data_IF_098531530293
#
_entry.id   IF_098531530293
#
_cell.length_a   1.000
_cell.length_b   1.000
_cell.length_c   1.000
_cell.angle_alpha   90.00
_cell.angle_beta   90.00
_cell.angle_gamma   90.00
#
_symmetry.space_group_name_H-M   'P 1'
#
loop_
_entity.id
_entity.type
_entity.pdbx_description
1 polymer ?
#
# COMPACT_ATOMS: atom_id res chain seq x y z
N UNK A 1 3.48 0.00 -12.91
CA UNK A 1 2.00 0.13 -14.39
C UNK A 1 2.95 -0.89 -15.15
N UNK A 2 2.48 -2.33 -15.99
CA UNK A 2 2.46 -3.12 -16.84
C UNK A 2 2.59 -2.80 -18.30
N UNK A 3 2.86 -3.06 -19.08
CA UNK A 3 2.98 -3.12 -20.71
C UNK A 3 1.87 -3.49 -21.06
N UNK A 4 1.43 -5.10 -20.64
CA UNK A 4 0.08 -5.43 -20.86
C UNK A 4 -1.14 -4.92 -20.62
N UNK A 5 -1.19 -3.79 -19.26
CA UNK A 5 -2.05 -2.75 -19.06
C UNK A 5 -2.73 -2.45 -19.67
N UNK A 6 -1.43 -1.72 -20.08
CA UNK A 6 -1.55 -0.68 -21.17
C UNK A 6 -2.15 -1.09 -22.61
N UNK A 7 -1.34 -2.45 -22.97
CA UNK A 7 -1.37 -2.41 -24.74
C UNK A 7 -3.45 -2.83 -24.38
N UNK A 8 -3.68 -3.51 -23.75
CA UNK A 8 -5.39 -3.99 -23.10
C UNK A 8 -6.26 -2.63 -23.10
N UNK A 9 -5.49 -1.49 -22.82
CA UNK A 9 -6.35 -0.63 -22.86
C UNK A 9 -6.37 0.66 -24.05
N UNK A 10 -5.25 -0.01 -24.55
CA UNK A 10 -4.95 0.86 -26.61
C UNK A 10 -6.07 0.99 -27.25
N UNK A 11 -6.28 1.61 -27.97
CA UNK A 11 -6.90 1.56 -29.01
C UNK A 11 -6.01 1.60 -30.40
N UNK A 12 -4.66 0.64 -30.21
CA UNK A 12 -3.90 0.55 -31.15
C UNK A 12 -4.15 -1.10 -32.17
N UNK A 13 -4.10 -0.23 -32.91
CA UNK A 13 -4.52 -1.40 -34.29
C UNK A 13 -3.36 -2.05 -35.49
N UNK A 14 -2.21 -1.60 -35.49
CA UNK A 14 -0.97 -1.70 -36.00
C UNK A 14 -0.04 -1.98 -35.54
N UNK A 15 1.11 -3.29 -35.86
CA UNK A 15 2.66 -3.68 -35.02
C UNK A 15 3.17 -2.72 -35.08
N UNK A 16 3.25 -1.75 -35.99
CA UNK A 16 3.66 -0.18 -35.85
C UNK A 16 3.91 0.09 -34.78
N UNK A 17 2.20 0.88 -34.47
CA UNK A 17 2.05 1.52 -33.17
C UNK A 17 1.73 0.75 -31.84
N UNK A 18 2.16 -0.43 -31.89
CA UNK A 18 2.95 -1.61 -30.97
C UNK A 18 3.55 -1.17 -30.44
N UNK A 19 4.89 -1.44 -31.24
CA UNK A 19 6.12 -0.97 -31.54
C UNK A 19 6.49 0.46 -30.64
N UNK A 20 5.70 1.33 -31.24
CA UNK A 20 5.69 2.46 -30.65
C UNK A 20 5.39 2.94 -28.92
N UNK A 21 4.15 2.45 -28.73
CA UNK A 21 3.52 2.06 -26.97
C UNK A 21 4.68 1.23 -26.90
N UNK A 22 5.13 0.33 -27.18
CA UNK A 22 6.21 -0.05 -26.27
C UNK A 22 7.66 0.49 -25.96
N UNK A 23 7.84 1.53 -27.15
CA UNK A 23 8.98 2.47 -26.95
C UNK A 23 8.22 3.19 -26.06
N UNK A 24 6.96 4.09 -26.01
CA UNK A 24 6.68 4.55 -25.35
C UNK A 24 6.85 4.17 -23.88
N UNK A 25 6.43 3.36 -23.60
CA UNK A 25 6.47 2.68 -22.25
C UNK A 25 7.77 2.44 -21.69
N UNK A 26 9.20 1.94 -22.37
CA UNK A 26 9.88 1.78 -21.74
C UNK A 26 10.37 3.62 -21.61
N UNK A 27 10.39 4.52 -22.55
CA UNK A 27 11.05 5.55 -22.48
C UNK A 27 10.26 6.13 -21.55
N UNK A 28 8.91 6.86 -21.28
CA UNK A 28 8.30 7.64 -20.07
C UNK A 28 7.67 6.87 -19.30
N UNK A 29 7.50 5.75 -19.25
CA UNK A 29 7.16 5.21 -17.80
C UNK A 29 8.23 4.68 -17.40
N UNK A 30 9.51 3.73 -17.76
CA UNK A 30 10.22 2.82 -17.44
C UNK A 30 11.33 4.15 -17.31
N UNK A 31 11.32 5.37 -18.06
CA UNK A 31 12.59 5.82 -17.61
C UNK A 31 13.97 5.72 -18.29
N UNK A 32 13.92 4.16 -19.41
CA UNK A 32 14.90 3.80 -20.10
C UNK A 32 15.30 4.31 -21.58
N UNK A 33 15.55 5.41 -21.47
CA UNK A 33 16.46 6.35 -22.53
C UNK A 33 17.74 6.03 -22.64
N UNK A 34 18.10 5.75 -24.20
CA UNK A 34 17.87 5.49 -25.11
C UNK A 34 17.12 4.10 -25.37
N UNK A 35 16.08 3.44 -25.52
CA UNK A 35 15.47 2.31 -25.70
C UNK A 35 15.60 1.57 -26.87
N UNK A 36 16.76 0.30 -26.89
CA UNK A 36 16.98 -0.51 -27.69
C UNK A 36 16.07 -1.49 -28.38
N UNK A 37 15.97 -2.06 -29.39
CA UNK A 37 15.64 -3.06 -30.10
C UNK A 37 15.38 -4.75 -29.54
N UNK A 38 16.01 -4.49 -28.75
CA UNK A 38 16.12 -5.56 -27.95
C UNK A 38 15.38 -5.00 -26.52
N UNK A 39 15.33 -4.56 -26.11
CA UNK A 39 14.34 -4.00 -24.52
C UNK A 39 12.82 -3.88 -25.33
N UNK A 40 12.66 -3.37 -26.66
CA UNK A 40 11.58 -3.28 -27.49
C UNK A 40 10.62 -5.01 -27.65
N UNK A 41 11.62 -5.63 -27.92
CA UNK A 41 11.50 -6.97 -28.56
C UNK A 41 11.10 -8.19 -26.55
N UNK A 42 11.69 -8.01 -26.19
CA UNK A 42 11.45 -8.78 -24.78
C UNK A 42 9.99 -8.15 -24.24
N UNK A 43 9.88 -6.56 -24.19
CA UNK A 43 8.52 -6.29 -23.44
C UNK A 43 7.41 -6.83 -24.82
N UNK A 44 7.42 -6.93 -25.95
CA UNK A 44 6.47 -7.45 -26.37
C UNK A 44 6.11 -9.08 -26.24
N UNK A 45 7.46 -9.47 -26.53
CA UNK A 45 7.53 -10.95 -26.47
C UNK A 45 6.73 -11.40 -24.52
N UNK A 46 7.33 -10.98 -23.52
CA UNK A 46 6.36 -10.91 -22.26
C UNK A 46 5.01 -10.53 -22.06
N UNK A 47 4.85 -9.97 -22.97
CA UNK A 47 3.42 -9.31 -22.82
C UNK A 47 2.69 -10.10 -24.24
N UNK A 48 2.76 -11.39 -24.62
CA UNK A 48 2.14 -11.83 -25.64
C UNK A 48 1.59 -11.35 -27.02
N UNK A 49 2.37 -10.44 -26.97
CA UNK A 49 1.38 -9.43 -28.37
C UNK A 49 1.75 -9.84 -29.76
N UNK A 50 0.74 -10.06 -30.60
CA UNK A 50 1.34 -10.49 -31.75
C UNK A 50 1.59 -9.79 -32.56
N UNK A 51 2.78 -9.65 -32.62
CA UNK A 51 3.88 -8.65 -34.15
C UNK A 51 4.86 -9.88 -34.41
N UNK A 52 4.65 -9.51 -35.95
CA UNK A 52 5.85 -10.50 -36.49
C UNK A 52 7.41 -9.61 -36.13
N UNK A 53 7.88 -10.60 -35.66
CA UNK A 53 9.05 -10.70 -35.44
C UNK A 53 10.40 -10.29 -36.15
N UNK A 54 9.91 -10.37 -37.36
CA UNK A 54 10.90 -10.17 -38.64
C UNK A 54 10.56 -8.93 -38.92
N UNK A 55 10.08 -7.83 -38.65
CA UNK A 55 9.34 -6.99 -38.87
C UNK A 55 9.87 -5.61 -37.66
N UNK A 56 9.96 -6.11 -36.99
CA UNK A 56 10.41 -5.69 -35.23
C UNK A 56 11.56 -5.00 -35.72
N UNK A 57 12.37 -4.81 -36.58
CA UNK A 57 13.41 -4.18 -36.13
C UNK A 57 13.39 -3.10 -37.34
N UNK A 58 12.42 -3.39 -38.58
CA UNK A 58 11.65 -2.38 -39.42
C UNK A 58 10.48 -1.22 -38.60
N UNK A 59 10.35 -1.71 -38.11
CA UNK A 59 9.15 -0.52 -37.37
C UNK A 59 10.13 0.84 -36.46
N UNK A 60 11.24 0.82 -36.11
CA UNK A 60 11.44 1.81 -35.15
C UNK A 60 11.45 2.50 -36.35
N UNK A 61 12.27 2.35 -37.31
CA UNK A 61 12.85 3.23 -38.99
C UNK A 61 11.57 3.65 -39.34
N UNK A 62 10.87 3.63 -39.33
CA UNK A 62 9.46 3.43 -39.68
C UNK A 62 8.80 5.03 -38.81
N UNK A 63 8.82 4.55 -37.46
CA UNK A 63 8.67 5.75 -36.34
C UNK A 63 9.64 6.85 -36.74
N UNK A 64 10.31 6.83 -36.82
CA UNK A 64 11.69 7.88 -37.24
C UNK A 64 10.99 8.74 -38.37
N UNK A 65 10.65 8.29 -39.43
CA UNK A 65 10.78 8.77 -40.75
C UNK A 65 9.08 9.36 -40.39
N UNK A 66 8.16 8.91 -39.53
CA UNK A 66 6.42 9.58 -39.22
C UNK A 66 6.94 10.39 -38.17
N UNK A 67 8.20 11.16 -37.79
CA UNK A 67 8.76 11.92 -36.75
C UNK A 67 8.50 11.22 -35.05
N UNK A 68 7.71 10.36 -34.99
CA UNK A 68 7.47 9.95 -33.25
C UNK A 68 8.60 9.53 -32.93
N UNK A 69 9.43 8.96 -32.85
CA UNK A 69 10.75 8.67 -32.43
C UNK A 69 12.12 9.46 -32.87
N UNK A 70 12.92 9.77 -32.21
CA UNK A 70 14.78 9.81 -32.64
C UNK A 70 15.66 8.83 -32.66
N UNK A 71 16.39 8.66 -33.64
CA UNK A 71 17.66 7.79 -33.38
C UNK A 71 18.68 8.60 -32.16
N UNK A 72 18.96 7.43 -30.95
CA UNK A 72 19.89 8.13 -30.30
C UNK A 72 21.19 7.00 -29.84
N UNK A 73 22.01 6.94 -30.46
CA UNK A 73 23.39 6.40 -30.06
C UNK A 73 22.89 4.90 -30.83
N UNK A 74 22.67 3.70 -30.27
CA UNK A 74 22.65 2.27 -30.20
C UNK A 74 21.03 1.83 -30.54
N UNK A 75 20.22 2.79 -29.79
CA UNK A 75 18.82 2.74 -29.18
C UNK A 75 17.88 4.02 -29.94
N UNK A 76 16.76 4.61 -29.60
CA UNK A 76 15.46 5.37 -29.90
C UNK A 76 15.36 6.19 -28.81
N UNK A 77 14.73 7.29 -28.57
CA UNK A 77 13.91 7.80 -27.92
C UNK A 77 12.43 8.58 -28.46
N UNK A 78 11.53 8.27 -27.84
CA UNK A 78 10.81 9.58 -28.42
C UNK A 78 10.87 10.86 -28.46
N UNK A 79 10.03 11.52 -29.86
CA UNK A 79 10.30 12.64 -29.94
C UNK A 79 9.12 13.73 -29.31
N UNK A 80 9.11 14.98 -29.36
CA UNK A 80 8.34 15.63 -28.73
C UNK A 80 6.73 15.01 -29.10
N UNK A 81 6.21 14.94 -30.45
CA UNK A 81 5.50 14.62 -30.90
C UNK A 81 4.91 13.28 -30.79
N UNK A 82 5.86 12.40 -30.43
CA UNK A 82 5.66 11.15 -29.79
C UNK A 82 4.98 11.05 -28.49
N UNK A 83 5.51 11.86 -28.05
CA UNK A 83 5.49 11.73 -26.33
C UNK A 83 3.56 12.48 -26.07
N UNK A 84 3.13 12.99 -27.60
CA UNK A 84 1.70 13.45 -27.27
C UNK A 84 1.12 13.00 -27.70
N UNK A 85 1.62 12.05 -28.79
CA UNK A 85 0.89 11.22 -29.65
C UNK A 85 0.60 9.77 -28.75
N UNK A 86 1.88 9.33 -28.44
CA UNK A 86 0.83 7.82 -27.84
C UNK A 86 0.45 7.81 -26.48
N UNK A 87 -0.02 8.70 -25.21
CA UNK A 87 -0.89 8.78 -24.56
C UNK A 87 -2.34 8.63 -24.99
N UNK A 88 -2.49 9.44 -26.48
CA UNK A 88 -3.98 9.56 -26.92
C UNK A 88 -4.64 8.11 -27.28
N UNK A 89 -3.22 7.29 -27.27
CA UNK A 89 -3.54 6.06 -27.91
C UNK A 89 -4.01 5.24 -26.85
N UNK A 90 -4.46 5.40 -25.29
CA UNK A 90 -4.82 4.66 -24.45
C UNK A 90 -5.64 5.16 -23.11
N UNK A 91 -6.43 4.48 -22.87
CA UNK A 91 -7.26 5.09 -21.48
C UNK A 91 -7.45 4.26 -20.72
N UNK A 92 -6.25 4.99 -19.66
CA UNK A 92 -6.23 3.72 -18.63
C UNK A 92 -6.89 4.40 -17.07
N UNK A 93 -8.31 3.63 -16.69
CA UNK A 93 -8.77 4.28 -15.51
C UNK A 93 -8.36 4.39 -14.77
N UNK A 94 -8.27 5.70 -13.71
CA UNK A 94 -7.50 5.87 -13.13
C UNK A 94 -7.01 5.29 -12.23
N UNK A 95 -8.26 4.30 -11.59
CA UNK A 95 -8.35 2.71 -10.79
C UNK A 95 -8.31 1.33 -11.40
N UNK A 96 -7.41 0.85 -11.07
CA UNK A 96 -7.10 -1.00 -11.71
C UNK A 96 -8.87 -1.37 -11.60
N UNK A 97 -9.31 -1.78 -12.47
CA UNK A 97 -10.71 -2.34 -12.91
C UNK A 97 -10.91 -3.88 -11.41
N UNK A 98 -10.22 -4.18 -11.43
CA UNK A 98 -10.24 -5.91 -10.71
C UNK A 98 -10.06 -5.15 -9.14
N UNK A 99 -10.98 -5.55 -8.28
CA UNK A 99 -10.73 -5.01 -6.80
C UNK A 99 -10.21 -6.65 -6.32
N UNK A 100 -8.99 -6.43 -5.48
CA UNK A 100 -8.37 -7.27 -4.50
C UNK A 100 -9.30 -8.35 -4.46
N UNK A 101 -8.70 -9.27 -4.17
CA UNK A 101 -9.34 -10.45 -2.93
C UNK A 101 -9.66 -10.57 -1.87
N UNK A 102 -7.75 -10.18 -1.47
CA UNK A 102 -7.00 -10.27 -0.49
C UNK A 102 -7.55 -9.26 0.59
N UNK A 103 -6.98 -9.33 1.94
CA UNK A 103 -7.49 -8.49 3.33
C UNK A 103 -5.65 -7.92 3.69
N UNK A 104 -6.12 -6.30 4.37
CA UNK A 104 -4.67 -6.19 4.38
C UNK A 104 -4.35 -6.55 5.72
N UNK A 105 -5.62 -6.30 6.56
CA UNK A 105 -5.64 -6.98 8.04
C UNK A 105 -6.56 -8.27 8.18
N UNK A 106 -5.39 -9.10 7.91
CA UNK A 106 -6.14 -11.08 7.99
C UNK A 106 -5.79 -11.55 9.20
N UNK A 107 -6.87 -10.86 10.36
CA UNK A 107 -7.43 -11.43 11.62
C UNK A 107 -8.53 -12.58 11.90
N UNK A 108 -8.47 -12.91 12.44
CA UNK A 108 -9.29 -14.38 12.98
C UNK A 108 -10.52 -13.71 14.38
N UNK A 109 -11.21 -12.90 13.46
CA UNK A 109 -12.64 -12.47 14.37
C UNK A 109 -13.06 -13.84 15.40
N UNK A 110 -13.07 -13.85 16.39
CA UNK A 110 -13.76 -14.55 17.14
C UNK A 110 -15.08 -14.24 17.50
N UNK A 111 -14.88 -12.92 18.64
CA UNK A 111 -15.91 -12.48 19.29
C UNK A 111 -16.04 -10.73 19.89
N UNK A 112 -15.16 -10.12 18.40
CA UNK A 112 -14.89 -8.72 19.35
C UNK A 112 -15.52 -7.90 18.12
N UNK A 113 -17.03 -7.60 18.11
CA UNK A 113 -17.77 -6.42 17.95
C UNK A 113 -17.52 -5.04 17.58
N UNK A 114 -16.55 -4.70 18.25
CA UNK A 114 -16.22 -3.45 18.83
C UNK A 114 -15.10 -2.59 17.33
N UNK A 115 -14.39 -3.53 17.04
CA UNK A 115 -13.22 -2.65 16.31
C UNK A 115 -13.75 -3.68 14.98
N UNK A 116 -14.89 -4.75 14.62
CA UNK A 116 -14.78 -5.56 13.25
C UNK A 116 -15.25 -4.20 12.16
N UNK A 117 -16.27 -2.99 12.46
CA UNK A 117 -16.00 -2.23 11.05
C UNK A 117 -14.69 -1.93 10.89
N UNK A 118 -13.92 -1.51 11.68
CA UNK A 118 -12.90 -0.31 11.61
C UNK A 118 -11.76 -1.41 10.77
N UNK A 119 -11.91 -2.54 10.89
CA UNK A 119 -11.03 -3.29 10.09
C UNK A 119 -11.87 -4.13 8.96
N UNK A 120 -12.93 -4.04 8.64
CA UNK A 120 -14.11 -4.30 7.25
C UNK A 120 -13.44 -2.89 6.74
N UNK A 121 -13.56 -1.84 7.46
CA UNK A 121 -13.48 -0.63 6.38
C UNK A 121 -11.63 -0.18 6.04
N UNK A 122 -10.88 -0.72 6.65
CA UNK A 122 -9.58 -0.82 6.40
C UNK A 122 -9.54 -2.25 4.97
N UNK A 123 -9.68 -3.33 5.05
CA UNK A 123 -10.01 -4.16 4.14
C UNK A 123 -10.44 -3.11 3.10
N UNK A 124 -11.27 -2.96 3.45
CA UNK A 124 -12.52 -2.50 1.82
C UNK A 124 -11.52 -1.41 1.04
N UNK A 125 -10.61 -0.50 1.83
CA UNK A 125 -10.19 0.59 1.24
C UNK A 125 -8.38 -0.22 0.53
N UNK A 126 -8.13 -0.95 0.97
CA UNK A 126 -6.87 -1.80 0.31
C UNK A 126 -7.43 -2.76 -1.01
N UNK A 127 -8.79 -3.35 -0.63
CA UNK A 127 -9.49 -3.91 -1.93
C UNK A 127 -9.41 -2.98 -3.12
N UNK A 128 -9.82 -1.44 -2.99
CA UNK A 128 -9.73 -0.36 -3.97
C UNK A 128 -8.96 0.18 -4.15
N UNK A 129 -7.72 -0.30 -3.44
CA UNK A 129 -6.24 0.65 -3.87
C UNK A 129 -6.01 1.88 -3.40
N UNK A 130 -6.36 2.15 -2.06
CA UNK A 130 -6.57 3.61 -1.92
C UNK A 130 -5.88 3.40 -0.49
N UNK A 131 -4.40 2.65 -0.74
CA UNK A 131 -3.35 3.13 0.26
C UNK A 131 -3.39 3.97 1.35
N UNK A 132 -3.48 5.16 1.17
CA UNK A 132 -3.18 5.95 1.97
C UNK A 132 -4.42 5.83 3.24
N UNK A 133 -5.63 5.90 2.92
CA UNK A 133 -6.67 5.57 4.33
C UNK A 133 -6.38 4.10 4.27
N UNK A 134 -6.18 3.28 4.14
CA UNK A 134 -5.62 1.91 4.64
C UNK A 134 -4.85 2.38 5.61
N UNK A 135 -3.50 2.66 5.16
CA UNK A 135 -2.68 3.00 6.38
C UNK A 135 -3.26 3.93 7.90
N UNK A 136 -4.16 5.24 7.11
CA UNK A 136 -4.59 6.13 8.16
C UNK A 136 -5.58 5.30 9.18
N UNK A 137 -6.24 4.07 8.53
CA UNK A 137 -7.68 3.59 9.55
C UNK A 137 -6.51 2.48 10.78
N UNK A 138 -5.54 1.68 9.79
CA UNK A 138 -4.78 0.84 10.58
C UNK A 138 -3.95 1.85 11.60
N UNK A 139 -3.49 2.93 11.75
CA UNK A 139 -2.92 3.78 12.49
C UNK A 139 -4.27 3.86 14.01
N UNK A 140 -5.29 4.45 13.18
CA UNK A 140 -6.23 4.30 14.11
C UNK A 140 -7.25 3.10 14.91
N UNK A 141 -6.92 2.35 14.01
CA UNK A 141 -6.86 0.65 14.75
C UNK A 141 -6.21 0.31 15.83
N UNK A 142 -4.70 0.47 15.79
CA UNK A 142 -3.83 0.50 16.72
C UNK A 142 -3.51 1.36 17.54
N UNK A 143 -3.63 2.88 17.70
CA UNK A 143 -4.09 3.91 18.25
C UNK A 143 -5.60 3.72 19.66
N UNK A 144 -6.37 3.09 19.06
CA UNK A 144 -7.63 2.46 19.45
C UNK A 144 -7.32 1.70 20.62
N UNK A 145 -6.88 0.43 19.85
CA UNK A 145 -6.02 -0.71 21.09
C UNK A 145 -4.98 -0.13 22.03
N UNK A 146 -4.60 0.35 22.13
CA UNK A 146 -3.07 1.29 23.15
C UNK A 146 -3.91 1.66 23.49
N UNK A 147 -5.25 2.92 23.61
CA UNK A 147 -6.21 3.35 24.57
C UNK A 147 -6.89 2.51 25.24
N UNK A 148 -7.20 1.38 25.05
CA UNK A 148 -8.20 0.78 25.84
C UNK A 148 -7.38 -0.20 26.47
N UNK A 149 -6.11 -0.63 26.17
CA UNK A 149 -5.31 -1.86 27.02
C UNK A 149 -4.87 -0.70 27.91
N UNK A 150 -4.09 0.50 27.59
CA UNK A 150 -4.03 1.34 29.16
C UNK A 150 -5.50 1.84 29.49
N UNK A 151 -6.70 2.17 29.21
CA UNK A 151 -7.49 2.15 30.14
C UNK A 151 -8.16 1.40 30.56
N UNK A 152 -7.55 0.18 30.06
CA UNK A 152 -8.59 -1.26 30.86
C UNK A 152 -7.40 -1.71 31.95
N UNK A 153 -6.30 -1.77 31.76
CA UNK A 153 -5.38 -1.98 32.87
C UNK A 153 -5.35 -0.84 34.15
N UNK A 154 -5.36 1.14 33.62
CA UNK A 154 -5.01 1.67 34.87
C UNK A 154 -6.16 2.04 35.26
N UNK A 155 -7.28 2.01 34.76
CA UNK A 155 -8.44 2.98 34.52
C UNK A 155 -8.13 3.51 34.64
N UNK A 156 -9.39 5.12 35.43
CA UNK A 156 -9.37 6.35 36.00
C UNK A 156 -8.23 7.05 36.69
N UNK A 157 -7.40 5.92 37.54
CA UNK A 157 -6.41 6.43 38.47
C UNK A 157 -5.11 7.43 37.62
N UNK A 158 -5.11 6.37 36.33
CA UNK A 158 -3.45 7.20 35.75
C UNK A 158 -4.04 7.38 34.77
N UNK A 159 -5.39 8.38 34.35
CA UNK A 159 -6.15 8.66 32.94
C UNK A 159 -4.90 9.37 32.06
N UNK A 160 -3.70 10.05 32.14
CA UNK A 160 -3.28 10.20 31.71
C UNK A 160 -2.26 9.89 31.38
N UNK A 161 -2.07 8.42 31.08
CA UNK A 161 -1.29 7.99 30.03
C UNK A 161 -2.40 7.60 28.83
N UNK A 162 -3.34 7.50 28.85
CA UNK A 162 -3.75 7.67 27.52
C UNK A 162 -4.81 9.33 26.96
N UNK A 163 -5.37 9.96 28.22
CA UNK A 163 -5.79 11.08 28.21
C UNK A 163 -5.60 12.25 28.59
N UNK A 164 -5.79 13.34 28.03
CA UNK A 164 -5.34 14.58 28.33
C UNK A 164 -6.74 15.05 29.03
N UNK A 165 -7.01 15.27 30.57
CA UNK A 165 -8.13 15.94 30.89
C UNK A 165 -8.02 17.36 30.76
N UNK A 166 -6.99 18.02 30.71
CA UNK A 166 -7.00 20.00 30.40
C UNK A 166 -7.30 19.94 28.74
N UNK A 167 -7.15 19.03 27.60
CA UNK A 167 -7.43 19.30 26.45
C UNK A 167 -8.86 19.02 26.10
N UNK A 168 -9.43 17.52 27.40
CA UNK A 168 -10.52 16.78 26.70
C UNK A 168 -10.29 15.75 25.45
N UNK A 169 -9.03 15.16 25.10
CA UNK A 169 -8.71 14.35 23.88
C UNK A 169 -8.02 13.13 24.29
N UNK A 170 -8.35 12.16 23.77
CA UNK A 170 -7.00 11.23 23.83
C UNK A 170 -5.74 11.77 23.23
N UNK A 171 -4.38 10.92 23.57
CA UNK A 171 -3.31 11.08 23.60
C UNK A 171 -2.91 10.79 21.96
N UNK A 172 -2.07 11.65 21.47
CA UNK A 172 -1.57 10.94 20.18
C UNK A 172 -1.09 9.81 19.77
N UNK A 173 -1.01 8.95 19.11
CA UNK A 173 -0.32 7.58 18.56
C UNK A 173 1.12 7.99 19.09
N UNK A 174 2.00 8.61 19.36
CA UNK A 174 3.40 8.52 19.96
C UNK A 174 3.14 8.46 21.37
N UNK A 175 2.92 9.41 21.77
CA UNK A 175 2.86 9.35 23.24
C UNK A 175 1.85 8.14 23.76
N UNK A 176 1.09 7.60 23.50
CA UNK A 176 0.78 6.32 23.45
C UNK A 176 1.54 4.81 23.29
N UNK A 177 2.39 5.00 22.36
CA UNK A 177 3.24 4.02 22.24
C UNK A 177 4.43 4.28 23.11
N UNK A 178 5.02 5.66 23.75
CA UNK A 178 5.94 5.76 24.79
C UNK A 178 5.57 5.34 25.62
N UNK A 179 4.30 5.39 26.37
CA UNK A 179 3.38 5.28 27.53
C UNK A 179 3.11 3.85 27.80
N UNK A 180 3.00 3.24 26.39
CA UNK A 180 3.05 1.65 26.69
C UNK A 180 4.18 0.87 26.72
N UNK A 181 5.59 1.50 26.13
CA UNK A 181 6.76 1.30 25.90
C UNK A 181 7.22 1.09 27.40
N UNK A 182 7.21 2.25 27.87
CA UNK A 182 7.55 2.40 29.75
C UNK A 182 7.34 2.25 30.69
N UNK A 183 5.61 0.87 29.86
CA UNK A 183 4.87 0.15 30.79
C UNK A 183 5.01 -1.34 30.31
N UNK A 184 5.67 -1.43 29.72
CA UNK A 184 5.23 -2.45 28.90
C UNK A 184 5.42 -3.94 30.06
N UNK A 185 6.28 -3.75 31.12
CA UNK A 185 6.81 -4.77 32.13
C UNK A 185 4.86 -4.93 32.86
N UNK A 186 3.98 -4.25 32.68
CA UNK A 186 3.00 -4.45 33.15
C UNK A 186 1.49 -5.01 32.45
N UNK A 187 2.28 -5.81 31.05
CA UNK A 187 1.33 -6.32 30.12
C UNK A 187 2.47 -7.41 29.62
N UNK A 188 3.51 -7.77 29.83
CA UNK A 188 4.42 -8.95 29.66
C UNK A 188 3.59 -10.64 30.05
N UNK A 189 2.95 -10.43 30.99
CA UNK A 189 2.42 -11.55 31.68
C UNK A 189 1.00 -11.99 30.40
N UNK A 190 0.61 -11.27 29.73
CA UNK A 190 -0.35 -10.88 28.54
C UNK A 190 0.23 -12.02 27.22
N UNK A 191 1.43 -11.38 27.04
CA UNK A 191 1.98 -12.18 25.75
C UNK A 191 3.54 -11.60 26.02
N UNK A 192 4.05 -13.01 25.70
CA UNK A 192 5.73 -12.98 25.44
C UNK A 192 6.11 -12.25 24.30
N UNK A 193 5.34 -11.90 23.09
CA UNK A 193 5.60 -11.19 22.08
C UNK A 193 5.62 -9.59 22.41
N UNK A 194 5.98 -9.34 23.77
CA UNK A 194 5.43 -7.60 23.79
C UNK A 194 7.10 -7.74 24.64
N UNK A 195 8.02 -7.71 23.67
CA UNK A 195 9.53 -7.33 23.90
C UNK A 195 10.04 -5.99 22.67
N UNK A 196 10.78 -5.86 23.29
CA UNK A 196 12.02 -4.62 22.33
C UNK A 196 11.35 -4.36 20.47
N UNK A 197 10.90 -5.78 19.93
CA UNK A 197 11.09 -5.75 18.39
C UNK A 197 10.07 -5.40 18.49
N UNK A 198 8.90 -5.74 19.29
CA UNK A 198 7.55 -5.86 19.07
C UNK A 198 7.37 -3.84 18.80
N UNK A 199 7.39 -3.25 20.05
CA UNK A 199 7.80 -1.93 20.34
C UNK A 199 8.59 -0.76 18.81
N UNK A 200 9.70 -1.63 18.87
CA UNK A 200 10.02 -1.27 17.17
C UNK A 200 9.53 -1.15 15.91
N UNK A 201 8.28 -2.51 15.62
CA UNK A 201 8.02 -2.34 14.67
C UNK A 201 6.52 -1.72 15.10
N UNK A 202 5.99 -1.33 15.74
CA UNK A 202 4.93 -0.43 15.86
C UNK A 202 5.14 0.94 15.98
N UNK A 203 7.05 1.29 16.28
CA UNK A 203 7.54 2.75 16.00
C UNK A 203 7.74 2.58 14.51
N UNK A 204 7.99 1.70 13.94
CA UNK A 204 8.19 1.96 12.53
C UNK A 204 7.19 2.04 11.93
N UNK A 205 5.95 1.33 12.18
CA UNK A 205 4.60 1.60 10.95
C UNK A 205 4.17 3.16 11.46
N UNK A 206 4.48 3.31 12.40
CA UNK A 206 4.03 4.65 12.75
C UNK A 206 4.68 5.84 11.97
N UNK A 207 6.03 5.55 12.05
CA UNK A 207 7.02 6.79 10.95
C UNK A 207 6.92 6.65 9.69
N UNK A 208 6.00 5.23 8.86
CA UNK A 208 6.19 4.46 7.63
C UNK A 208 4.63 5.44 7.44
N UNK A 209 3.34 5.42 8.43
CA UNK A 209 2.35 5.59 8.26
C UNK A 209 2.69 7.37 8.07
N UNK A 210 3.13 8.06 8.49
CA UNK A 210 2.88 9.48 8.91
C UNK A 210 3.77 10.47 7.87
N UNK A 211 4.73 9.07 7.26
CA UNK A 211 5.84 9.58 6.01
C UNK A 211 4.67 9.45 4.53
N UNK A 212 3.77 8.74 4.44
CA UNK A 212 2.94 8.29 3.55
C UNK A 212 1.92 9.15 3.84
N UNK A 213 1.10 9.66 4.53
CA UNK A 213 0.25 10.55 4.69
C UNK A 213 0.55 12.13 4.82
N UNK A 214 2.06 12.44 4.59
CA UNK A 214 2.24 13.54 4.49
C UNK A 214 3.38 13.96 3.29
N UNK A 215 3.45 12.83 2.42
CA UNK A 215 4.19 13.08 0.95
C UNK A 215 3.16 12.87 0.07
N UNK A 216 3.13 14.83 -0.59
CA UNK A 216 2.37 14.73 -1.64
C UNK A 216 2.08 13.76 -2.95
N UNK A 217 3.71 12.87 -2.83
CA UNK A 217 4.13 12.02 -4.01
C UNK A 217 4.81 11.03 -3.48
N UNK A 218 4.24 10.05 -2.67
CA UNK A 218 4.58 8.88 -2.48
C UNK A 218 3.19 7.71 -2.75
N UNK A 219 3.33 7.67 -3.99
CA UNK A 219 2.13 5.69 -4.19
C UNK A 219 2.90 5.08 -3.77
N UNK A 220 2.37 4.62 -2.85
CA UNK A 220 2.67 3.50 -2.14
C UNK A 220 2.96 2.34 -2.68
N UNK A 221 3.81 1.61 -3.45
CA UNK A 221 3.83 0.61 -4.31
C UNK A 221 3.14 -0.25 -3.62
N UNK A 222 2.40 -1.81 -5.05
CA UNK A 222 1.75 -2.77 -4.33
C UNK A 222 2.77 -3.73 -3.43
N UNK A 223 3.88 -3.43 -3.94
CA UNK A 223 5.08 -4.55 -3.15
C UNK A 223 5.00 -4.16 -1.31
N UNK A 224 5.72 -2.61 -1.47
CA UNK A 224 5.27 -2.02 0.05
C UNK A 224 4.33 -2.22 0.92
N UNK A 225 2.96 -2.37 -0.09
CA UNK A 225 1.75 -2.01 1.06
C UNK A 225 1.66 -3.80 1.52
N UNK A 226 1.91 -4.42 0.79
CA UNK A 226 2.25 -5.87 1.11
C UNK A 226 2.71 -6.36 2.25
N UNK A 227 4.11 -5.85 2.45
CA UNK A 227 5.25 -5.80 3.41
C UNK A 227 4.40 -5.38 5.07
N UNK A 228 3.51 -4.06 4.81
CA UNK A 228 3.13 -3.62 5.40
C UNK A 228 1.69 -3.92 6.24
N UNK A 229 1.40 -5.10 5.20
CA UNK A 229 -0.16 -5.83 5.28
C UNK A 229 0.72 -6.92 6.41
N UNK A 230 1.29 -7.49 6.43
CA UNK A 230 2.10 -8.73 6.99
C UNK A 230 2.47 -7.92 8.98
N UNK A 231 3.38 -7.01 8.58
CA UNK A 231 3.32 -6.28 9.74
C UNK A 231 2.24 -5.66 10.57
N UNK A 232 1.26 -5.30 9.60
CA UNK A 232 0.21 -4.55 10.50
C UNK A 232 -0.56 -5.75 10.71
N UNK A 233 -0.78 -6.98 10.32
CA UNK A 233 -1.82 -8.28 10.58
C UNK A 233 -0.96 -8.24 12.15
N UNK A 234 0.63 -8.51 11.83
CA UNK A 234 1.01 -8.76 13.25
C UNK A 234 0.81 -8.20 14.54
N UNK A 235 1.06 -6.97 14.26
CA UNK A 235 0.94 -5.80 15.18
C UNK A 235 -0.51 -6.04 15.85
N UNK A 236 -1.53 -6.10 14.65
CA UNK A 236 -3.03 -6.51 15.48
C UNK A 236 -3.25 -7.54 16.10
N UNK A 237 -2.54 -8.93 15.92
CA UNK A 237 -3.02 -9.89 16.61
C UNK A 237 -2.22 -9.38 18.33
N UNK A 238 -1.39 -9.14 18.16
CA UNK A 238 -0.38 -9.00 19.41
C UNK A 238 -1.27 -8.14 20.18
N UNK A 239 -1.73 -6.92 20.00
CA UNK A 239 -2.48 -5.93 20.25
C UNK A 239 -3.87 -6.18 20.62
N UNK A 240 -4.50 -7.42 19.83
CA UNK A 240 -6.06 -7.98 20.11
C UNK A 240 -6.01 -8.87 21.22
N UNK A 241 -4.76 -9.87 21.54
CA UNK A 241 -4.38 -10.88 22.43
C UNK A 241 -4.12 -9.79 24.11
N UNK A 242 -3.58 -8.73 23.56
CA UNK A 242 -3.35 -8.23 25.30
C UNK A 242 -4.72 -7.49 25.80
N UNK A 243 -5.50 -6.79 24.67
CA UNK A 243 -6.45 -6.10 24.95
C UNK A 243 -7.38 -7.39 25.52
N UNK A 244 -7.80 -7.96 25.11
CA UNK A 244 -8.52 -8.78 25.51
C UNK A 244 -8.12 -9.55 26.67
N UNK A 245 -6.76 -9.80 27.34
CA UNK A 245 -6.37 -10.85 28.47
C UNK A 245 -6.76 -9.87 29.76
N UNK A 246 -6.82 -8.16 29.14
CA UNK A 246 -7.06 -6.77 30.31
C UNK A 246 -8.18 -7.17 30.11
N UNK A 247 -8.87 -7.12 29.42
CA UNK A 247 -10.96 -6.86 29.57
C UNK A 247 -10.75 -8.05 30.29
N UNK A 248 -10.35 -9.56 30.71
CA UNK A 248 -10.32 -10.89 30.73
C UNK A 248 -10.45 -9.95 32.46
N UNK A 249 -9.03 -9.83 32.60
CA UNK A 249 -8.21 -9.67 34.14
C UNK A 249 -9.25 -8.32 34.94
N UNK A 250 -9.89 -7.77 34.14
CA UNK A 250 -10.74 -6.54 34.73
C UNK A 250 -12.24 -7.08 34.82
N UNK A 251 -12.64 -8.04 34.58
CA UNK A 251 -13.71 -8.44 34.77
C UNK A 251 -14.90 -7.90 33.67
N UNK A 252 -14.93 -7.93 33.00
CA UNK A 252 -15.38 -6.96 31.32
C UNK A 252 -16.06 -7.90 30.91
N UNK A 253 -15.65 -8.82 30.82
CA UNK A 253 -16.14 -10.61 29.73
C UNK A 253 -17.23 -11.19 30.68
N UNK A 254 -18.06 -10.59 31.48
CA UNK A 254 -19.36 -11.34 31.55
C UNK A 254 -20.58 -10.78 31.71
N UNK A 255 -21.25 -10.31 31.28
CA UNK A 255 -22.81 -9.30 31.68
C UNK A 255 -23.42 -9.94 29.93
N UNK A 256 -23.41 -11.19 29.82
CA UNK A 256 -24.58 -11.61 28.87
C UNK A 256 -25.14 -12.66 29.10
N UNK A 257 -26.35 -12.80 30.68
CA UNK A 257 -26.80 -14.01 31.16
C UNK A 257 -27.83 -12.94 31.85
N UNK A 258 -29.17 -12.34 31.48
CA UNK A 258 -30.59 -12.18 31.54
C UNK A 258 -31.07 -11.96 30.36
#
# INVERSE_FOLDING_TARGET
>A
MDFDRLIKHSTVSTEKHTVGLALYFLDEIQGKTPVTTQAIRDIIADARVDVDSRNLSAYPSQLVDDGYIIRMGDGYALSHDGQEHYPELFDLPEYPEERREDDFLNVTYSEERFYKQLIEDINQTHRVRVYDATLVLTRKLFESLLIDILRGHYGNQEIRLFFNPDTAQYLPFSILIDNFEEHKQDFQHYSLSLDSDFIDELNKFRHDANESAHSIEVDVSEEEIEEKSEEATRIAEILFNVWRKVQVANGVGDNNND
#
